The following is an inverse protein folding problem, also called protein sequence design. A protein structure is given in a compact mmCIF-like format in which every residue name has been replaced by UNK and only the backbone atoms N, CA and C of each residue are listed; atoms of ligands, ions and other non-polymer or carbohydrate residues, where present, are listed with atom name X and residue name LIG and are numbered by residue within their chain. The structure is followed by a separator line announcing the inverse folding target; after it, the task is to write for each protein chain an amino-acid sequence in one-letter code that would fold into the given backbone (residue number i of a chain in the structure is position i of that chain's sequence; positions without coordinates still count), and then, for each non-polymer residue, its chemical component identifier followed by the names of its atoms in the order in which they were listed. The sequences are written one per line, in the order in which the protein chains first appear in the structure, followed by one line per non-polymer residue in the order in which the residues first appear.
data_IF_330152303121
#
_entry.id   IF_330152303121
#
_cell.length_a   1.000
_cell.length_b   1.000
_cell.length_c   1.000
_cell.angle_alpha   90.00
_cell.angle_beta   90.00
_cell.angle_gamma   90.00
#
_symmetry.space_group_name_H-M   'P 1'
#
loop_
_entity.id
_entity.type
_entity.pdbx_description
1 polymer ?
#
# COMPACT_ATOMS: atom_id res chain seq x y z
N UNK A 1 24.63 66.39 -10.33
CA UNK A 1 24.64 64.93 -9.71
C UNK A 1 23.16 64.97 -8.81
N UNK A 2 22.58 65.29 -8.51
CA UNK A 2 21.21 65.42 -7.80
C UNK A 2 19.98 64.40 -8.85
N UNK A 3 20.20 64.33 -9.79
CA UNK A 3 19.28 63.60 -11.14
C UNK A 3 19.32 62.43 -10.82
N UNK A 4 20.66 61.55 -10.59
CA UNK A 4 21.32 60.25 -10.74
C UNK A 4 20.78 59.44 -9.70
N UNK A 5 21.31 60.75 -8.41
CA UNK A 5 21.09 60.54 -6.36
C UNK A 5 19.35 59.74 -6.65
N UNK A 6 18.92 60.83 -7.11
CA UNK A 6 16.85 60.33 -7.18
C UNK A 6 16.54 59.58 -7.76
N UNK A 7 17.31 58.93 -8.97
CA UNK A 7 16.69 57.44 -9.68
C UNK A 7 17.56 55.96 -9.05
N UNK A 8 18.44 56.42 -7.85
CA UNK A 8 18.56 55.44 -7.45
C UNK A 8 17.92 55.37 -6.36
N UNK A 9 17.48 56.09 -5.32
CA UNK A 9 16.81 56.41 -4.09
C UNK A 9 15.67 55.97 -4.77
N UNK A 10 14.74 56.32 -5.60
CA UNK A 10 13.45 55.53 -6.20
C UNK A 10 13.73 54.15 -6.75
N UNK A 11 14.17 53.80 -7.70
CA UNK A 11 14.90 52.30 -7.85
C UNK A 11 15.23 51.30 -6.55
N UNK A 12 15.64 51.98 -5.22
CA UNK A 12 15.74 51.07 -3.96
C UNK A 12 14.43 51.04 -3.52
N UNK A 13 13.57 52.22 -3.07
CA UNK A 13 11.86 51.92 -2.66
C UNK A 13 11.10 51.55 -3.36
N UNK A 14 11.43 51.41 -4.60
CA UNK A 14 10.85 50.25 -5.40
C UNK A 14 11.05 48.65 -5.60
N UNK A 15 12.37 48.83 -5.29
CA UNK A 15 13.09 47.08 -5.01
C UNK A 15 12.12 46.75 -3.96
N UNK A 16 12.71 47.78 -2.47
CA UNK A 16 11.98 47.70 -1.40
C UNK A 16 10.70 47.14 -0.95
N UNK A 17 9.53 48.08 -1.91
CA UNK A 17 8.34 47.51 -1.94
C UNK A 17 8.03 46.12 -2.67
N UNK A 18 8.75 45.84 -3.76
CA UNK A 18 8.47 44.73 -4.42
C UNK A 18 9.23 43.63 -3.94
N UNK A 19 10.19 43.69 -3.03
CA UNK A 19 10.57 42.71 -2.01
C UNK A 19 9.45 42.21 -0.82
N UNK A 20 8.72 43.22 -0.45
CA UNK A 20 7.95 43.20 0.70
C UNK A 20 6.71 42.37 0.34
N UNK A 21 6.50 42.87 -0.92
CA UNK A 21 4.95 42.93 -1.93
C UNK A 21 5.49 40.79 -2.08
N UNK A 22 6.57 40.87 -2.35
CA UNK A 22 6.52 38.75 -2.80
C UNK A 22 7.16 38.33 -1.38
N UNK A 23 7.64 38.98 -0.45
CA UNK A 23 8.22 38.24 0.75
C UNK A 23 7.13 37.79 1.73
N UNK A 24 4.99 38.05 1.40
CA UNK A 24 4.42 38.15 1.83
C UNK A 24 3.68 36.40 1.34
N UNK A 25 4.17 35.69 -0.21
CA UNK A 25 4.02 34.27 -0.30
C UNK A 25 4.90 33.50 0.11
N UNK A 26 4.34 33.16 1.69
CA UNK A 26 4.49 31.85 2.65
C UNK A 26 4.39 31.07 1.69
N UNK A 27 4.44 30.30 1.00
CA UNK A 27 3.72 28.99 0.61
C UNK A 27 3.20 28.26 1.90
N UNK A 28 2.11 28.64 2.19
CA UNK A 28 1.45 27.86 3.73
C UNK A 28 1.30 26.37 2.63
N UNK A 29 2.13 25.41 3.40
CA UNK A 29 2.12 24.23 2.18
C UNK A 29 0.83 23.59 2.90
N UNK A 30 -0.64 23.69 2.30
CA UNK A 30 -1.85 23.48 2.85
C UNK A 30 -1.50 22.26 3.76
N UNK A 31 -2.05 22.69 5.16
CA UNK A 31 -2.16 21.39 5.96
C UNK A 31 -3.35 20.81 5.84
N UNK A 32 -3.52 19.96 4.68
CA UNK A 32 -4.45 19.18 4.24
C UNK A 32 -5.27 19.52 3.34
N UNK A 33 -5.36 18.54 2.19
CA UNK A 33 -6.30 18.83 1.14
C UNK A 33 -7.64 19.04 1.63
N UNK A 34 -8.27 20.07 1.40
CA UNK A 34 -9.18 20.33 1.83
C UNK A 34 -10.10 20.24 0.69
N UNK A 35 -10.70 18.91 0.45
CA UNK A 35 -11.39 18.63 -0.31
C UNK A 35 -12.85 18.76 -0.26
N UNK A 36 -13.05 20.28 -0.33
CA UNK A 36 -14.56 21.27 0.17
C UNK A 36 -15.91 20.45 -0.10
N UNK A 37 -15.86 18.98 -1.32
CA UNK A 37 -17.13 18.85 -1.43
C UNK A 37 -16.69 17.57 -2.33
N UNK A 38 -17.74 16.61 -2.35
CA UNK A 38 -17.88 15.64 -3.22
C UNK A 38 -19.43 15.72 -3.93
N UNK A 39 -19.43 15.39 -5.03
CA UNK A 39 -19.99 15.29 -6.23
C UNK A 39 -19.97 13.56 -6.90
N UNK A 40 -21.93 13.80 -6.82
CA UNK A 40 -22.16 12.80 -7.77
C UNK A 40 -22.84 12.94 -9.06
N UNK A 41 -23.63 12.40 -9.91
CA UNK A 41 -24.07 12.97 -11.14
C UNK A 41 -25.55 11.89 -10.57
N UNK A 42 -26.30 12.73 -11.77
CA UNK A 42 -27.86 12.71 -11.61
C UNK A 42 -28.38 12.02 -12.78
N UNK A 43 -29.77 11.72 -12.47
CA UNK A 43 -30.10 10.70 -13.85
C UNK A 43 -29.55 11.35 -14.90
N UNK A 44 -29.22 12.53 -15.16
CA UNK A 44 -29.61 13.61 -16.74
C UNK A 44 -27.77 13.75 -16.97
N UNK A 45 -26.83 13.16 -15.73
CA UNK A 45 -25.29 13.22 -15.79
C UNK A 45 -24.78 14.23 -15.47
N UNK A 46 -25.63 15.38 -14.64
CA UNK A 46 -25.38 16.54 -14.20
C UNK A 46 -24.46 16.32 -12.80
N UNK A 47 -23.50 16.99 -12.50
CA UNK A 47 -22.62 16.95 -11.03
C UNK A 47 -23.79 17.58 -10.28
N UNK A 48 -24.00 17.04 -9.02
CA UNK A 48 -24.44 16.85 -7.69
C UNK A 48 -24.13 16.70 -6.03
N UNK A 49 -23.63 18.14 -5.94
CA UNK A 49 -23.21 18.07 -4.48
C UNK A 49 -23.52 16.49 -3.18
N UNK A 50 -22.46 15.83 -2.83
CA UNK A 50 -22.51 15.23 -2.10
C UNK A 50 -22.69 15.06 -0.70
N UNK A 51 -23.21 14.68 0.49
CA UNK A 51 -22.46 14.75 1.47
C UNK A 51 -20.96 13.97 1.28
N UNK A 52 -19.93 14.68 2.37
CA UNK A 52 -18.39 13.72 1.89
C UNK A 52 -18.48 12.67 2.52
N UNK A 53 -18.50 11.73 2.25
CA UNK A 53 -18.56 10.46 2.96
C UNK A 53 -17.11 9.88 3.64
N UNK A 54 -15.46 10.71 3.28
CA UNK A 54 -14.63 10.69 4.16
C UNK A 54 -13.78 12.29 4.09
N UNK A 55 -13.35 11.99 5.14
CA UNK A 55 -12.17 13.48 5.53
C UNK A 55 -11.07 12.79 5.49
N UNK A 56 -10.03 13.99 4.76
CA UNK A 56 -8.51 13.52 5.35
C UNK A 56 -8.01 14.08 6.89
N UNK A 57 -7.69 13.42 7.52
CA UNK A 57 -7.73 13.27 8.84
C UNK A 57 -5.91 13.13 9.24
N UNK A 58 -5.59 13.14 8.40
CA UNK A 58 -4.16 13.25 8.66
C UNK A 58 -3.24 12.76 7.76
N UNK A 59 -1.89 13.51 7.54
CA UNK A 59 -1.10 12.80 6.22
C UNK A 59 0.27 12.19 6.89
N UNK A 60 0.84 11.11 7.37
CA UNK A 60 2.06 10.33 7.73
C UNK A 60 2.94 10.31 6.85
N UNK A 61 3.80 10.80 7.26
CA UNK A 61 4.81 11.28 6.61
C UNK A 61 6.21 10.74 7.18
N UNK A 62 7.27 10.70 6.43
CA UNK A 62 8.82 10.68 7.14
C UNK A 62 9.05 11.02 8.24
N UNK A 63 9.23 12.24 8.10
CA UNK A 63 9.29 13.22 8.86
C UNK A 63 8.67 13.62 10.35
N UNK A 64 6.88 13.16 10.02
CA UNK A 64 5.93 13.29 11.29
C UNK A 64 6.50 11.69 12.00
N UNK A 65 6.79 10.95 11.48
CA UNK A 65 6.95 9.75 12.15
C UNK A 65 8.65 9.47 12.93
N UNK A 66 9.49 10.70 12.51
CA UNK A 66 10.36 10.81 12.73
C UNK A 66 11.74 9.73 12.39
N UNK A 67 11.24 8.88 11.09
CA UNK A 67 12.45 7.87 10.24
C UNK A 67 13.56 8.85 10.14
N UNK A 68 14.73 8.02 10.34
CA UNK A 68 16.36 8.25 10.05
C UNK A 68 16.31 8.49 8.80
N UNK A 69 15.50 7.06 7.94
CA UNK A 69 15.43 6.85 6.30
C UNK A 69 13.73 7.33 5.93
N UNK A 70 14.00 7.73 4.98
CA UNK A 70 12.72 8.23 4.35
C UNK A 70 11.76 6.81 4.17
N UNK A 71 10.60 7.00 4.30
CA UNK A 71 10.15 5.81 3.07
C UNK A 71 10.39 5.46 1.82
N UNK A 72 10.27 4.64 1.39
CA UNK A 72 10.48 3.99 -0.12
C UNK A 72 9.38 3.48 -0.67
N UNK A 73 8.75 3.69 -1.66
CA UNK A 73 7.66 2.82 -2.07
C UNK A 73 6.53 2.12 -1.20
N UNK A 74 5.99 2.92 -0.88
CA UNK A 74 5.51 1.70 0.25
C UNK A 74 3.90 1.29 -0.04
N UNK A 75 3.80 -0.10 -0.20
CA UNK A 75 2.73 -0.59 -1.28
C UNK A 75 1.43 -1.67 -0.20
N UNK A 76 1.71 -1.67 1.35
CA UNK A 76 0.44 -2.28 1.92
C UNK A 76 0.56 -1.33 3.30
N UNK A 77 -0.80 -1.41 3.50
CA UNK A 77 -1.49 -0.61 4.92
C UNK A 77 -2.32 -1.56 5.18
N UNK A 78 -2.23 -2.11 6.71
CA UNK A 78 -3.18 -2.67 7.60
C UNK A 78 -3.46 -1.71 8.87
N UNK A 79 -4.54 -1.81 9.32
CA UNK A 79 -5.49 -1.11 10.59
C UNK A 79 -5.43 -2.45 11.76
N UNK A 80 -4.56 -2.53 12.09
CA UNK A 80 -5.11 -3.34 13.52
C UNK A 80 -5.64 -2.53 14.70
N UNK A 81 -6.75 -2.70 15.27
CA UNK A 81 -7.18 -1.76 16.95
C UNK A 81 -6.30 -0.28 16.41
N UNK A 82 -5.86 -0.18 17.26
CA UNK A 82 -4.97 1.34 17.46
C UNK A 82 -3.51 1.08 16.56
N UNK A 83 -3.17 0.53 15.95
CA UNK A 83 -1.99 0.43 15.46
C UNK A 83 -2.01 0.25 13.80
N UNK A 84 -1.36 0.58 13.50
CA UNK A 84 -1.36 1.36 11.40
C UNK A 84 0.13 0.46 11.29
N UNK A 85 -0.10 -0.43 10.13
CA UNK A 85 1.43 -0.99 9.69
C UNK A 85 1.27 -0.68 8.33
N UNK A 86 2.64 0.06 8.11
CA UNK A 86 2.95 0.44 7.11
C UNK A 86 3.80 -0.59 6.23
N UNK A 87 3.76 -1.07 5.07
CA UNK A 87 4.63 -1.68 4.45
C UNK A 87 5.11 -1.12 3.76
N UNK A 88 6.94 -0.17 4.03
CA UNK A 88 7.77 0.61 3.23
C UNK A 88 8.62 -0.68 2.41
N UNK A 89 7.99 -0.93 1.48
CA UNK A 89 8.70 -2.07 0.68
C UNK A 89 10.01 -1.75 0.34
N UNK A 90 10.71 -0.50 -0.13
CA UNK A 90 11.75 -0.28 -1.02
C UNK A 90 12.57 -0.01 -0.38
N UNK A 91 12.30 -0.33 1.11
CA UNK A 91 13.19 -0.28 2.14
C UNK A 91 13.53 -1.51 3.37
N UNK A 92 12.90 -2.36 2.76
CA UNK A 92 12.25 -4.04 3.35
C UNK A 92 12.14 -4.55 4.64
N UNK A 93 10.99 -3.26 5.01
CA UNK A 93 10.52 -3.15 6.69
C UNK A 93 9.05 -2.75 6.75
N UNK A 94 8.70 -2.82 7.46
CA UNK A 94 7.24 -2.82 7.91
C UNK A 94 7.71 -1.71 8.91
N UNK A 95 6.29 -0.68 9.19
CA UNK A 95 6.43 0.64 10.43
C UNK A 95 4.99 0.34 11.25
N UNK A 96 5.44 -0.45 12.13
CA UNK A 96 4.06 -0.08 13.26
C UNK A 96 4.17 1.09 13.87
N UNK A 97 2.65 1.68 13.63
CA UNK A 97 2.46 2.79 14.27
C UNK A 97 1.29 3.38 15.05
N UNK A 98 1.37 3.51 16.51
CA UNK A 98 0.30 3.05 17.32
C UNK A 98 -0.30 5.27 17.34
N UNK A 99 -1.79 4.83 17.01
CA UNK A 99 -2.41 5.97 16.57
C UNK A 99 -3.25 5.83 18.37
N UNK A 100 -3.06 7.33 18.85
CA UNK A 100 -3.62 7.94 20.30
C UNK A 100 -4.93 8.76 19.33
N UNK A 101 -6.05 8.99 19.32
CA UNK A 101 -6.70 9.86 18.65
C UNK A 101 -6.45 10.68 17.28
N UNK A 102 -5.67 11.74 17.23
CA UNK A 102 -4.87 12.32 16.14
C UNK A 102 -3.59 12.63 16.13
N UNK A 103 -2.86 11.49 17.15
CA UNK A 103 -1.72 11.54 17.46
C UNK A 103 -1.50 10.29 16.60
N UNK A 104 0.10 10.17 15.83
CA UNK A 104 0.64 9.20 15.48
C UNK A 104 2.15 8.71 15.92
N UNK A 105 2.41 7.62 16.64
CA UNK A 105 4.16 7.89 17.05
C UNK A 105 4.69 6.13 16.53
N UNK A 106 5.46 6.23 15.77
CA UNK A 106 6.11 4.80 15.74
C UNK A 106 6.85 4.29 16.73
N UNK A 107 6.16 2.85 16.62
CA UNK A 107 6.62 1.88 18.10
C UNK A 107 7.24 1.31 17.51
N UNK A 108 7.57 0.75 16.39
CA UNK A 108 8.25 -0.73 15.73
C UNK A 108 8.98 -0.22 14.43
N UNK A 109 10.21 -0.89 13.88
CA UNK A 109 10.54 -1.09 12.75
C UNK A 109 10.98 -2.75 13.09
N UNK A 110 9.74 -3.42 12.21
CA UNK A 110 10.13 -4.47 11.63
C UNK A 110 10.90 -4.79 10.01
N UNK A 111 12.36 -4.99 10.53
CA UNK A 111 12.95 -5.80 9.19
C UNK A 111 13.20 -7.20 9.27
N UNK A 112 13.24 -8.15 10.35
CA UNK A 112 13.29 -9.18 10.55
C UNK A 112 12.46 -10.00 11.25
N UNK A 113 12.37 -11.43 11.16
CA UNK A 113 11.53 -12.31 11.94
C UNK A 113 12.98 -13.35 12.98
N UNK A 114 12.28 -13.23 14.26
CA UNK A 114 13.03 -14.41 14.74
C UNK A 114 12.52 -15.85 14.51
N UNK A 115 13.84 -16.50 14.83
CA UNK A 115 13.56 -18.07 14.19
C UNK A 115 14.05 -18.66 13.82
N UNK A 116 13.86 -20.17 13.56
CA UNK A 116 14.75 -20.92 12.50
C UNK A 116 14.52 -20.73 10.86
N UNK A 117 14.91 -19.63 10.64
CA UNK A 117 14.52 -19.20 9.02
C UNK A 117 15.66 -18.60 8.40
N UNK A 118 16.13 -18.79 7.27
CA UNK A 118 17.45 -18.22 6.46
C UNK A 118 16.55 -18.01 5.32
N UNK A 119 16.78 -16.44 4.31
CA UNK A 119 17.06 -15.51 5.61
C UNK A 119 16.29 -15.05 6.68
N UNK A 120 16.19 -14.68 7.59
CA UNK A 120 15.35 -14.09 8.88
C UNK A 120 15.00 -12.42 8.25
N UNK A 121 15.69 -11.99 7.20
CA UNK A 121 15.38 -10.31 6.57
C UNK A 121 14.14 -10.38 5.77
N UNK A 122 13.41 -9.52 6.00
CA UNK A 122 12.53 -9.19 4.86
C UNK A 122 13.11 -8.75 3.47
N UNK A 123 12.79 -9.25 2.68
CA UNK A 123 12.79 -8.32 1.13
C UNK A 123 11.82 -8.60 0.07
N UNK A 124 11.63 -7.31 -0.22
CA UNK A 124 11.11 -6.04 -0.44
C UNK A 124 8.98 -6.68 -0.30
N UNK A 125 8.70 -6.75 1.45
CA UNK A 125 7.69 -7.02 1.56
C UNK A 125 6.80 -6.30 1.15
N UNK A 126 5.11 -6.78 0.88
CA UNK A 126 4.06 -6.14 -0.09
C UNK A 126 3.01 -6.06 0.72
N UNK A 127 2.98 -6.74 1.63
CA UNK A 127 1.80 -6.56 2.62
C UNK A 127 1.93 -7.24 3.68
N UNK A 128 1.11 -6.57 4.44
CA UNK A 128 0.99 -7.36 5.98
C UNK A 128 -0.73 -7.63 6.37
N UNK A 129 -0.73 -8.80 7.01
CA UNK A 129 -2.18 -8.74 7.71
C UNK A 129 -2.24 -9.24 9.20
N UNK A 130 -3.03 -8.37 10.00
CA UNK A 130 -2.67 -8.59 11.53
C UNK A 130 -3.92 -9.36 12.18
N UNK A 131 -3.82 -10.03 12.36
CA UNK A 131 -5.02 -10.97 13.16
C UNK A 131 -5.30 -10.18 14.73
N UNK A 132 -6.90 -10.21 15.35
CA UNK A 132 -7.20 -9.72 16.22
C UNK A 132 -6.11 -9.95 17.85
N UNK A 133 -5.29 -11.39 17.78
CA UNK A 133 -4.82 -11.68 18.67
C UNK A 133 -3.22 -11.47 18.54
N UNK A 134 -2.96 -10.34 17.43
CA UNK A 134 -1.69 -9.53 17.50
C UNK A 134 -0.96 -10.98 16.32
N UNK A 135 -1.18 -11.82 16.07
CA UNK A 135 -0.71 -12.66 14.71
C UNK A 135 -0.30 -11.79 13.34
N UNK A 136 0.79 -11.56 13.30
CA UNK A 136 1.15 -11.51 11.82
C UNK A 136 1.31 -12.03 10.84
N UNK A 137 0.86 -11.99 9.12
CA UNK A 137 1.02 -12.41 8.70
C UNK A 137 1.32 -11.65 7.68
N UNK A 138 3.03 -11.88 7.11
CA UNK A 138 3.63 -11.22 5.87
C UNK A 138 4.17 -11.61 4.49
N UNK A 139 3.53 -10.49 3.72
CA UNK A 139 4.21 -10.65 2.07
C UNK A 139 5.16 -10.95 1.91
N UNK A 140 6.15 -11.68 2.06
CA UNK A 140 7.80 -11.34 2.10
C UNK A 140 8.13 -12.03 0.77
N UNK A 141 7.75 -11.24 0.01
CA UNK A 141 7.65 -11.42 -2.01
C UNK A 141 8.99 -11.48 -2.61
N UNK A 142 10.17 -11.03 -2.27
CA UNK A 142 11.76 -11.40 -2.95
C UNK A 142 12.23 -12.90 -2.29
N UNK A 143 11.72 -13.26 -1.16
CA UNK A 143 12.04 -14.18 -0.39
C UNK A 143 11.14 -15.47 -0.70
N UNK A 144 10.15 -15.40 -1.56
CA UNK A 144 9.23 -16.10 -2.00
C UNK A 144 8.15 -17.00 -0.95
N UNK A 145 8.12 -16.13 -0.08
CA UNK A 145 7.21 -16.56 1.15
C UNK A 145 6.25 -16.10 1.57
N UNK A 146 5.35 -16.34 2.65
CA UNK A 146 4.52 -15.84 3.44
C UNK A 146 4.60 -16.16 4.90
N UNK A 147 5.40 -15.01 5.45
CA UNK A 147 5.51 -15.73 7.18
C UNK A 147 4.65 -15.23 8.08
N UNK A 148 4.37 -16.00 9.02
CA UNK A 148 3.40 -16.00 10.29
C UNK A 148 4.19 -16.08 11.38
N UNK A 149 3.90 -14.67 12.19
CA UNK A 149 4.77 -14.78 13.42
C UNK A 149 4.12 -14.35 14.38
N UNK A 150 4.64 -14.25 15.71
CA UNK A 150 3.19 -14.01 16.82
C UNK A 150 3.61 -12.18 16.64
N UNK A 151 3.26 -11.90 18.13
CA UNK A 151 3.02 -10.29 17.94
C UNK A 151 4.47 -9.78 18.26
N UNK A 152 5.67 -10.78 19.17
CA UNK A 152 7.09 -10.52 19.34
C UNK A 152 7.95 -10.88 18.49
N UNK A 153 7.55 -11.02 17.57
CA UNK A 153 7.76 -11.48 15.53
C UNK A 153 8.70 -12.81 16.08
N UNK A 154 8.61 -13.77 16.83
CA UNK A 154 8.77 -15.27 16.55
C UNK A 154 7.89 -15.84 15.42
N UNK A 155 8.45 -16.67 14.81
CA UNK A 155 7.64 -17.72 13.35
C UNK A 155 7.24 -18.50 14.17
N UNK A 156 6.18 -18.95 13.39
CA UNK A 156 5.78 -19.54 13.91
C UNK A 156 4.99 -20.53 12.77
N UNK A 157 5.24 -20.43 11.07
CA UNK A 157 5.39 -21.01 10.36
C UNK A 157 5.62 -20.06 8.68
N UNK A 158 5.83 -21.01 7.85
CA UNK A 158 6.62 -20.77 6.71
C UNK A 158 5.00 -20.68 5.71
N UNK A 159 4.72 -20.31 4.84
CA UNK A 159 3.74 -20.45 3.62
C UNK A 159 5.02 -20.39 2.44
N UNK A 160 5.16 -21.52 1.74
CA UNK A 160 5.44 -21.58 0.57
C UNK A 160 5.28 -21.78 -0.98
N UNK A 161 5.70 -21.72 -2.08
CA UNK A 161 5.20 -22.11 -3.10
C UNK A 161 4.63 -23.45 -3.46
N UNK A 162 3.47 -23.75 -3.42
CA UNK A 162 2.39 -24.73 -3.57
C UNK A 162 3.44 -26.02 -4.01
N UNK A 163 3.40 -27.76 -3.89
CA UNK A 163 3.78 -28.52 -4.87
C UNK A 163 2.38 -28.95 -5.42
N UNK A 164 1.14 -28.80 -5.23
CA UNK A 164 0.59 -29.08 -6.46
C UNK A 164 0.55 -28.79 -7.70
N UNK A 165 -0.41 -29.96 -8.66
CA UNK A 165 -0.10 -29.80 -10.20
C UNK A 165 -0.89 -28.84 -10.86
N UNK A 166 -1.51 -28.04 -9.64
CA UNK A 166 -2.36 -27.08 -10.24
C UNK A 166 -1.83 -25.69 -10.18
N UNK A 167 -0.85 -25.53 -9.84
CA UNK A 167 0.36 -24.03 -9.33
C UNK A 167 1.37 -24.90 -10.49
N UNK A 168 1.69 -23.73 -11.92
CA UNK A 168 2.68 -23.97 -12.24
C UNK A 168 4.23 -24.07 -11.95
N UNK A 169 4.69 -25.01 -12.18
CA UNK A 169 6.09 -24.97 -11.16
C UNK A 169 6.78 -24.57 -11.71
N UNK A 170 6.76 -23.49 -13.20
CA UNK A 170 7.75 -23.05 -13.49
C UNK A 170 7.58 -21.48 -12.88
N UNK A 171 6.46 -21.28 -12.30
CA UNK A 171 6.28 -20.04 -11.66
C UNK A 171 7.20 -19.66 -10.74
N UNK A 172 7.85 -18.59 -9.96
CA UNK A 172 8.17 -18.21 -8.34
C UNK A 172 6.54 -18.01 -7.86
N UNK A 173 6.90 -18.14 -6.72
CA UNK A 173 5.69 -17.69 -5.72
C UNK A 173 6.07 -16.62 -5.10
N UNK A 174 5.59 -15.54 -5.49
CA UNK A 174 6.00 -13.91 -5.25
C UNK A 174 4.35 -13.34 -4.77
N UNK A 175 4.34 -13.81 -3.45
CA UNK A 175 2.95 -12.87 -2.35
C UNK A 175 2.60 -11.47 -2.62
N UNK A 176 1.93 -11.01 -2.70
CA UNK A 176 1.79 -9.62 -3.33
C UNK A 176 0.63 -9.54 -2.44
N UNK A 177 -0.30 -9.53 -2.04
CA UNK A 177 -1.74 -9.19 -1.31
C UNK A 177 -2.25 -10.29 -0.43
N UNK A 178 -2.70 -10.12 0.64
CA UNK A 178 -2.52 -11.91 1.11
C UNK A 178 -3.75 -10.57 2.72
N UNK A 179 -5.04 -11.88 2.72
CA UNK A 179 -5.93 -11.57 3.96
C UNK A 179 -6.02 -12.98 5.01
N UNK A 180 -6.49 -13.01 6.10
CA UNK A 180 -6.58 -14.34 6.73
C UNK A 180 -7.91 -13.77 7.66
N UNK A 181 -8.75 -15.31 7.28
CA UNK A 181 -9.92 -15.32 8.15
C UNK A 181 -9.81 -15.43 9.56
N UNK A 182 -10.95 -15.81 10.02
CA UNK A 182 -10.84 -16.02 11.58
C UNK A 182 -9.98 -16.97 12.46
N UNK A 183 -10.18 -18.22 11.16
CA UNK A 183 -9.93 -19.71 11.37
C UNK A 183 -8.05 -19.79 11.37
N UNK A 184 -7.61 -18.57 10.70
CA UNK A 184 -5.91 -18.20 10.84
C UNK A 184 -5.71 -19.20 9.56
N UNK A 185 -6.83 -19.46 7.75
CA UNK A 185 -6.97 -19.42 6.70
C UNK A 185 -6.43 -18.53 5.98
N UNK A 186 -5.21 -17.99 5.02
CA UNK A 186 -4.36 -17.54 4.34
C UNK A 186 -5.13 -17.40 2.78
N UNK A 187 -5.32 -15.91 2.65
CA UNK A 187 -6.04 -15.92 0.88
C UNK A 187 -4.89 -14.96 0.11
N UNK A 188 -4.02 -15.45 -0.82
CA UNK A 188 -3.15 -14.93 -0.94
C UNK A 188 -3.42 -14.46 -2.73
N UNK A 189 -3.14 -13.44 -3.07
CA UNK A 189 -2.74 -13.00 -4.48
C UNK A 189 -0.98 -12.73 -4.70
N UNK A 190 -0.72 -13.47 -5.57
CA UNK A 190 0.54 -13.59 -5.96
C UNK A 190 0.88 -13.49 -7.79
N UNK A 191 1.78 -12.65 -7.63
CA UNK A 191 2.50 -12.22 -9.16
C UNK A 191 2.80 -13.01 -10.13
N UNK A 192 1.51 -12.93 -11.33
CA UNK A 192 1.66 -13.92 -12.18
C UNK A 192 0.98 -14.94 -12.50
N UNK A 193 0.19 -14.79 -11.08
CA UNK A 193 -1.05 -16.63 -10.67
C UNK A 193 -2.44 -15.74 -11.60
N UNK A 194 -2.45 -16.30 -12.50
CA UNK A 194 -3.96 -15.76 -13.15
C UNK A 194 -5.34 -16.57 -13.21
N UNK A 195 -5.13 -17.01 -11.53
CA UNK A 195 -6.31 -18.38 -11.47
C UNK A 195 -6.64 -18.10 -9.88
N UNK A 196 -6.89 -16.90 -9.99
CA UNK A 196 -7.50 -16.23 -8.17
C UNK A 196 -6.72 -15.99 -7.34
N UNK A 197 -7.64 -16.36 -6.66
CA UNK A 197 -6.98 -16.17 -5.13
C UNK A 197 -6.29 -17.75 -4.68
N UNK A 198 -5.17 -18.00 -3.97
CA UNK A 198 -4.49 -18.97 -3.51
C UNK A 198 -4.98 -19.38 -2.02
N UNK A 199 -5.46 -20.06 -1.99
CA UNK A 199 -5.72 -20.55 -0.53
C UNK A 199 -5.09 -21.52 0.32
N UNK A 200 -4.87 -21.30 1.33
CA UNK A 200 -3.75 -21.86 2.58
C UNK A 200 -4.52 -22.01 3.60
N UNK A 201 -4.63 -23.59 4.41
CA UNK A 201 -5.08 -23.60 5.47
C UNK A 201 -4.59 -23.35 6.45
N UNK A 202 -4.53 -22.88 7.72
CA UNK A 202 -3.60 -22.47 8.90
C UNK A 202 -2.41 -23.30 9.11
N UNK A 203 -2.23 -24.47 9.02
CA UNK A 203 -0.84 -25.24 9.13
C UNK A 203 -0.21 -24.81 7.59
N UNK A 204 -0.34 -24.06 6.60
CA UNK A 204 0.01 -24.08 5.50
C UNK A 204 -0.14 -24.67 4.31
N UNK A 205 -1.17 -25.63 4.71
CA UNK A 205 -1.14 -26.45 3.15
C UNK A 205 -2.00 -25.89 2.76
N UNK A 206 -1.78 -25.88 1.00
CA UNK A 206 -2.16 -25.36 -0.15
C UNK A 206 -3.65 -26.14 -0.51
N UNK A 207 -4.84 -25.48 -0.55
CA UNK A 207 -5.72 -26.17 -1.07
C UNK A 207 -6.56 -26.00 -2.04
N UNK A 208 -6.06 -25.10 -3.06
CA UNK A 208 -6.53 -24.80 -4.60
C UNK A 208 -6.43 -23.19 -4.68
N UNK A 209 -7.32 -23.13 -5.64
CA UNK A 209 -7.70 -21.39 -5.99
C UNK A 209 -9.18 -21.02 -6.25
N UNK A 210 -9.43 -19.84 -5.93
CA UNK A 210 -10.62 -19.20 -5.46
C UNK A 210 -11.24 -18.42 -6.23
N UNK A 211 -11.75 -18.44 -7.12
CA UNK A 211 -12.42 -16.57 -7.90
C UNK A 211 -11.92 -17.28 -9.61
N UNK A 212 -11.46 -18.24 -9.75
CA UNK A 212 -11.22 -18.20 -11.58
C UNK A 212 -11.98 -19.39 -12.06
N UNK A 213 -12.70 -19.20 -12.57
CA UNK A 213 -13.70 -20.11 -13.50
C UNK A 213 -12.82 -20.21 -14.79
N UNK A 214 -12.65 -21.71 -14.60
CA UNK A 214 -12.46 -22.13 -16.04
C UNK A 214 -13.07 -21.84 -16.95
N UNK A 215 -12.57 -21.29 -17.68
CA UNK A 215 -13.40 -20.83 -19.25
C UNK A 215 -13.19 -22.28 -20.23
N UNK A 216 -13.41 -23.33 -20.26
CA UNK A 216 -13.60 -24.25 -21.30
C UNK A 216 -14.22 -23.83 -22.41
N UNK A 217 -13.59 -23.47 -23.67
CA UNK A 217 -13.76 -23.61 -24.55
C UNK A 217 -14.44 -24.57 -25.15
N UNK A 218 -15.47 -24.73 -25.71
CA UNK A 218 -15.78 -26.07 -26.37
C UNK A 218 -14.84 -25.44 -28.02
N UNK A 219 -14.65 -26.55 -28.66
CA UNK A 219 -14.19 -26.55 -29.86
C UNK A 219 -14.91 -25.52 -31.23
N UNK A 220 -15.94 -25.78 -30.91
CA UNK A 220 -17.12 -24.85 -31.80
C UNK A 220 -17.19 -23.93 -31.26
N UNK A 221 -16.77 -23.24 -30.17
CA UNK A 221 -16.73 -22.00 -29.16
C UNK A 221 -15.44 -21.12 -29.72
N UNK A 222 -14.69 -22.46 -30.02
CA UNK A 222 -13.36 -21.49 -30.52
C UNK A 222 -13.21 -20.93 -32.07
N UNK A 223 -13.81 -21.64 -33.00
CA UNK A 223 -14.31 -21.74 -33.95
C UNK A 223 -15.36 -20.73 -34.46
N UNK A 224 -16.11 -20.38 -33.57
CA UNK A 224 -17.22 -19.99 -33.86
C UNK A 224 -16.15 -18.25 -33.65
N UNK A 225 -15.39 -18.38 -32.69
CA UNK A 225 -14.72 -16.95 -32.08
C UNK A 225 -13.54 -16.52 -33.42
N UNK A 226 -13.33 -17.61 -33.94
CA UNK A 226 -12.45 -16.99 -35.06
C UNK A 226 -13.01 -16.58 -36.46
N UNK A 227 -14.64 -17.09 -36.42
CA UNK A 227 -15.16 -17.08 -37.98
C UNK A 227 -15.78 -15.39 -37.27
N UNK A 228 -16.33 -14.71 -36.27
CA UNK A 228 -17.13 -14.05 -35.91
C UNK A 228 -15.58 -12.43 -36.15
N UNK A 229 -15.97 -11.83 -36.97
CA UNK A 229 -15.25 -10.94 -37.13
C UNK A 229 -15.58 -9.98 -36.02
N UNK A 230 -14.68 -9.35 -35.57
CA UNK A 230 -15.43 -8.46 -34.97
C UNK A 230 -15.45 -6.72 -35.77
N UNK A 231 -16.78 -6.33 -35.69
CA UNK A 231 -17.62 -5.13 -36.59
C UNK A 231 -17.40 -4.62 -35.14
N UNK A 232 -16.75 -3.97 -34.48
CA UNK A 232 -17.13 -2.13 -33.83
C UNK A 232 -16.41 -1.23 -34.78
#
# INVERSE_FOLDING_TARGET
MNRMVSRLCACLVAFSLFAALCGGMVARAADGFDYNYTYTYDYWGDERQSPDAYRTSAMLSSVSLGLETPMRTPRGLTVSGNDIYIVDTGNNRILQVARDGESFTLTRVISEISGDITPNTLSAPQDVFVMADGTLFIADTNNNRILKADRNLNLLSVFTRPTDATFDQSMAFLPTKLVCDTTGRVFCLAQNVNRGLMKYEADGTFTGFIGASEVKYTWYELVWRLLSTKEQ
#
